data_IF_003710018736
#
_entry.id   IF_003710018736
#
_cell.length_a   1.000
_cell.length_b   1.000
_cell.length_c   1.000
_cell.angle_alpha   90.00
_cell.angle_beta   90.00
_cell.angle_gamma   90.00
#
_symmetry.space_group_name_H-M   'P 1'
#
loop_
_entity.id
_entity.type
_entity.pdbx_description
1 polymer ?
#
# COMPACT_ATOMS: atom_id res chain seq x y z
N UNK A 1 6.41 -52.02 26.34
CA UNK A 1 5.96 -50.99 26.80
C UNK A 1 4.66 -50.67 27.16
N UNK A 2 3.40 -50.70 26.11
CA UNK A 2 1.85 -51.11 26.67
C UNK A 2 1.44 -51.94 28.11
N UNK A 3 2.58 -53.01 27.63
CA UNK A 3 2.17 -54.48 28.80
C UNK A 3 2.61 -54.21 30.27
N UNK A 4 3.51 -53.20 30.34
CA UNK A 4 4.17 -52.28 31.75
C UNK A 4 3.03 -51.82 31.94
N UNK A 5 2.59 -50.96 31.43
CA UNK A 5 1.70 -49.87 31.57
C UNK A 5 -0.04 -50.73 32.07
N UNK A 6 -0.17 -51.17 31.64
CA UNK A 6 -1.52 -52.54 31.62
C UNK A 6 -1.17 -53.13 32.86
N UNK A 7 -0.16 -53.65 33.32
CA UNK A 7 0.52 -54.14 34.74
C UNK A 7 0.48 -53.04 35.85
N UNK A 8 1.05 -52.06 35.84
CA UNK A 8 0.50 -50.60 36.47
C UNK A 8 -0.58 -50.41 36.82
N UNK A 9 -1.40 -49.83 35.99
CA UNK A 9 -2.47 -49.73 36.35
C UNK A 9 -3.56 -50.90 36.62
N UNK A 10 -3.45 -52.03 36.69
CA UNK A 10 -4.05 -52.99 37.49
C UNK A 10 -3.35 -53.13 38.87
N UNK A 11 -2.67 -52.44 39.55
CA UNK A 11 -2.20 -52.48 40.85
C UNK A 11 -2.64 -51.24 41.49
N UNK A 12 -3.10 -49.88 41.12
CA UNK A 12 -3.68 -48.96 41.33
C UNK A 12 -5.08 -49.11 42.02
N UNK A 13 -5.19 -48.83 43.28
CA UNK A 13 -7.18 -48.48 43.64
C UNK A 13 -8.07 -48.02 42.37
N UNK A 14 -9.43 -48.59 43.32
CA UNK A 14 -10.00 -48.01 42.29
C UNK A 14 -10.16 -46.63 42.16
N UNK A 15 -10.20 -45.71 43.05
CA UNK A 15 -10.35 -44.24 43.07
C UNK A 15 -8.75 -43.60 42.09
N UNK A 16 -7.90 -44.18 42.04
CA UNK A 16 -6.71 -43.91 41.23
C UNK A 16 -6.96 -44.62 39.95
N UNK A 17 -7.55 -45.39 39.52
CA UNK A 17 -7.77 -45.86 38.57
C UNK A 17 -9.06 -44.94 37.82
N UNK A 18 -9.31 -44.37 38.23
CA UNK A 18 -11.16 -43.39 37.99
C UNK A 18 -10.40 -42.23 37.41
N UNK A 19 -8.84 -41.82 38.38
CA UNK A 19 -8.25 -40.44 38.25
C UNK A 19 -7.76 -40.43 36.89
N UNK A 20 -6.77 -41.63 37.25
CA UNK A 20 -6.06 -41.90 35.78
C UNK A 20 -6.78 -42.39 34.40
N UNK A 21 -7.97 -42.76 34.33
CA UNK A 21 -8.45 -42.29 32.89
C UNK A 21 -9.53 -41.29 32.86
N UNK A 22 -9.82 -40.28 34.08
CA UNK A 22 -10.08 -38.74 33.92
C UNK A 22 -9.08 -37.94 33.32
N UNK A 23 -7.67 -38.38 33.85
CA UNK A 23 -6.53 -37.61 33.29
C UNK A 23 -6.08 -38.11 31.55
N UNK A 24 -6.23 -39.32 31.32
CA UNK A 24 -5.79 -39.86 29.86
C UNK A 24 -7.29 -39.49 29.06
N UNK A 25 -7.98 -39.04 29.34
CA UNK A 25 -9.25 -39.04 28.54
C UNK A 25 -9.08 -37.12 28.69
N UNK A 26 -9.13 -36.31 29.46
CA UNK A 26 -8.40 -35.34 29.19
C UNK A 26 -7.04 -34.64 28.00
N UNK A 27 -6.09 -35.50 28.24
CA UNK A 27 -4.95 -35.88 27.63
C UNK A 27 -5.52 -35.99 26.30
N UNK A 28 -6.50 -36.96 25.96
CA UNK A 28 -6.53 -37.64 24.53
C UNK A 28 -7.54 -36.43 23.72
N UNK A 29 -8.48 -36.15 24.78
CA UNK A 29 -9.02 -34.67 24.01
C UNK A 29 -8.00 -33.21 23.58
N UNK A 30 -7.20 -32.71 25.02
CA UNK A 30 -6.52 -32.07 23.96
C UNK A 30 -5.43 -32.38 23.43
N UNK A 31 -4.84 -33.79 22.94
CA UNK A 31 -4.34 -34.22 21.73
C UNK A 31 -5.54 -34.16 20.66
N UNK A 32 -6.57 -34.32 20.06
CA UNK A 32 -7.22 -34.18 19.59
C UNK A 32 -7.56 -33.02 19.11
N UNK A 33 -7.79 -32.11 19.89
CA UNK A 33 -7.74 -30.65 19.71
C UNK A 33 -6.43 -29.83 19.24
N UNK A 34 -5.37 -30.15 19.76
CA UNK A 34 -3.83 -29.91 18.98
C UNK A 34 -3.85 -30.22 17.64
N UNK A 35 -4.35 -31.71 17.47
CA UNK A 35 -4.35 -32.27 15.99
C UNK A 35 -5.00 -31.07 15.18
N UNK A 36 -6.08 -30.74 15.32
CA UNK A 36 -7.73 -29.96 14.60
C UNK A 36 -7.03 -28.81 14.47
N UNK A 37 -6.39 -27.94 15.29
CA UNK A 37 -5.87 -27.20 15.50
C UNK A 37 -4.47 -26.63 14.64
N UNK A 38 -3.62 -27.53 14.73
CA UNK A 38 -2.29 -28.19 13.69
C UNK A 38 -3.48 -28.12 12.18
N UNK A 39 -3.84 -29.02 11.81
CA UNK A 39 -4.66 -29.04 10.77
C UNK A 39 -5.26 -27.71 10.21
N UNK A 40 -5.82 -27.18 11.07
CA UNK A 40 -6.48 -25.78 10.73
C UNK A 40 -5.12 -24.53 10.36
N UNK A 41 -4.63 -24.92 11.03
CA UNK A 41 -3.68 -23.72 10.77
C UNK A 41 -2.20 -23.95 9.62
N UNK A 42 -2.46 -25.46 9.30
CA UNK A 42 -1.93 -25.70 8.01
C UNK A 42 -2.62 -25.79 6.71
N UNK A 43 -3.89 -25.74 7.02
CA UNK A 43 -4.97 -25.74 5.42
C UNK A 43 -4.74 -24.42 5.08
N UNK A 44 -4.40 -23.39 5.95
CA UNK A 44 -4.49 -22.05 5.56
C UNK A 44 -3.21 -21.30 5.64
N UNK A 45 -2.11 -21.91 5.11
CA UNK A 45 -0.72 -21.86 5.16
C UNK A 45 -0.55 -21.72 3.29
N UNK A 46 0.61 -20.74 2.81
CA UNK A 46 1.49 -21.02 1.30
C UNK A 46 1.75 -22.31 1.48
N UNK A 47 1.69 -23.01 -0.37
CA UNK A 47 2.76 -24.16 -0.78
C UNK A 47 3.96 -23.78 -0.33
N UNK A 48 5.04 -24.18 -0.58
CA UNK A 48 6.61 -24.10 -0.36
C UNK A 48 6.97 -23.70 -1.71
N UNK A 49 6.27 -23.95 -2.52
CA UNK A 49 6.33 -23.56 -4.08
C UNK A 49 6.09 -21.76 -4.03
N UNK A 50 4.64 -21.38 -3.92
CA UNK A 50 4.93 -20.00 -3.35
C UNK A 50 5.52 -19.24 -3.12
N UNK A 51 6.34 -20.59 -1.92
CA UNK A 51 7.92 -19.44 -1.06
C UNK A 51 8.87 -19.33 -2.16
N UNK A 52 9.45 -19.69 -3.45
CA UNK A 52 10.43 -19.89 -3.90
C UNK A 52 9.76 -19.23 -5.45
N UNK A 53 8.71 -19.35 -6.03
CA UNK A 53 8.02 -18.71 -6.74
C UNK A 53 6.87 -18.02 -6.33
N UNK A 54 6.54 -16.76 -5.53
CA UNK A 54 5.88 -16.17 -5.48
C UNK A 54 5.25 -15.89 -6.59
N UNK A 55 3.79 -16.08 -6.55
CA UNK A 55 2.92 -14.94 -7.74
C UNK A 55 3.25 -13.63 -7.68
N UNK A 56 4.67 -13.70 -8.87
CA UNK A 56 4.47 -12.18 -8.99
C UNK A 56 3.09 -11.36 -9.73
N UNK A 57 2.66 -10.99 -9.04
CA UNK A 57 1.18 -9.77 -9.71
C UNK A 57 2.00 -9.45 -11.03
N UNK A 58 1.75 -10.11 -12.14
CA UNK A 58 2.25 -9.70 -13.36
C UNK A 58 1.76 -8.72 -14.22
N UNK A 59 1.35 -7.34 -14.33
CA UNK A 59 0.96 -6.34 -14.98
C UNK A 59 0.71 -6.62 -16.00
N UNK A 60 -0.39 -6.68 -16.57
CA UNK A 60 -1.03 -7.13 -17.78
C UNK A 60 -0.91 -6.28 -19.38
N UNK A 61 -0.51 -6.33 -19.93
CA UNK A 61 0.03 -5.62 -20.86
C UNK A 61 -1.05 -5.59 -22.00
N UNK A 62 -1.25 -4.16 -22.39
CA UNK A 62 -2.90 -3.99 -23.80
C UNK A 62 -1.82 -3.63 -25.04
N UNK A 63 -1.85 -4.48 -26.20
CA UNK A 63 -1.45 -3.89 -27.18
C UNK A 63 -2.31 -3.39 -28.19
N UNK A 64 -1.57 -2.57 -29.57
CA UNK A 64 -2.66 -2.20 -30.42
C UNK A 64 -2.74 -3.20 -31.70
N UNK A 65 -3.66 -2.74 -32.43
CA UNK A 65 -3.80 -3.58 -33.84
C UNK A 65 -2.31 -4.39 -34.70
N UNK A 66 -0.72 -3.65 -34.27
CA UNK A 66 0.07 -3.72 -34.55
C UNK A 66 0.99 -3.94 -33.62
N UNK A 67 0.49 -4.69 -32.78
CA UNK A 67 1.55 -5.51 -31.62
C UNK A 67 2.08 -4.57 -30.84
N UNK A 68 1.85 -2.74 -30.97
CA UNK A 68 2.71 -1.48 -29.81
C UNK A 68 1.78 -1.72 -28.35
N UNK A 69 2.61 -1.59 -27.77
CA UNK A 69 2.01 -1.10 -26.24
C UNK A 69 1.30 0.32 -25.79
N UNK A 70 0.10 -0.26 -25.94
CA UNK A 70 -1.18 0.88 -25.66
C UNK A 70 -0.37 1.35 -24.02
N UNK A 71 -0.85 0.04 -22.97
CA UNK A 71 -0.27 0.51 -21.52
C UNK A 71 -0.49 -0.47 -20.69
N UNK A 72 -0.52 -0.72 -19.22
CA UNK A 72 -0.71 -2.04 -18.44
C UNK A 72 -1.55 -1.96 -17.59
N UNK A 73 -1.95 -3.12 -17.54
CA UNK A 73 -3.12 -2.87 -15.71
C UNK A 73 -2.15 -3.96 -14.56
N UNK A 74 -2.05 -2.60 -13.42
CA UNK A 74 -1.29 -3.64 -12.45
C UNK A 74 -1.84 -3.30 -11.07
N UNK A 75 -2.28 -4.07 -10.18
CA UNK A 75 -2.82 -3.79 -8.91
C UNK A 75 -0.85 -3.00 -8.56
N UNK A 76 0.08 -3.28 -8.66
CA UNK A 76 1.36 -2.95 -8.25
C UNK A 76 2.33 -2.51 -9.74
N UNK A 77 2.42 -1.76 -9.99
CA UNK A 77 4.18 -0.96 -10.93
C UNK A 77 5.19 -1.32 -10.08
N UNK A 78 5.80 -3.12 -10.48
CA UNK A 78 7.01 -3.55 -10.08
C UNK A 78 7.67 -3.18 -10.53
N UNK A 79 8.77 -2.03 -10.42
CA UNK A 79 10.27 -1.91 -10.54
C UNK A 79 11.05 -2.75 -9.85
N UNK A 80 11.40 -3.96 -9.66
CA UNK A 80 12.35 -4.54 -9.00
C UNK A 80 13.63 -3.76 -8.89
N UNK A 81 13.93 -3.51 -7.31
CA UNK A 81 15.52 -3.49 -7.63
C UNK A 81 16.22 -4.35 -6.43
N UNK A 82 17.74 -4.17 -7.24
CA UNK A 82 18.79 -4.37 -6.23
C UNK A 82 18.62 -3.97 -4.83
N UNK A 83 18.71 -4.81 -4.12
CA UNK A 83 19.09 -4.36 -2.71
C UNK A 83 20.53 -3.28 -2.61
N UNK A 84 21.61 -4.03 -3.26
CA UNK A 84 22.64 -2.90 -3.83
C UNK A 84 22.46 -1.58 -4.43
N UNK A 85 21.27 -1.09 -4.91
CA UNK A 85 21.12 0.01 -5.48
C UNK A 85 20.57 0.96 -4.05
N UNK A 86 19.66 0.39 -3.07
CA UNK A 86 19.14 0.75 -2.22
C UNK A 86 20.35 1.74 -1.22
N UNK A 87 20.27 3.03 -1.06
CA UNK A 87 21.04 3.79 0.28
C UNK A 87 21.13 2.53 1.40
N UNK A 88 22.33 2.86 1.86
CA UNK A 88 21.98 2.23 3.03
C UNK A 88 21.19 2.38 4.78
N UNK A 89 21.66 4.02 4.03
CA UNK A 89 20.64 5.01 5.53
C UNK A 89 19.14 4.64 4.99
N UNK A 90 18.53 3.60 4.19
CA UNK A 90 17.13 3.65 3.63
C UNK A 90 17.49 1.89 4.98
N UNK A 91 17.82 1.07 4.38
CA UNK A 91 18.64 -0.23 5.49
C UNK A 91 18.26 0.38 6.79
N UNK A 92 19.39 0.99 7.05
CA UNK A 92 19.69 1.36 8.68
C UNK A 92 18.02 2.20 9.19
N UNK A 93 17.62 2.95 8.37
CA UNK A 93 16.26 3.68 8.93
C UNK A 93 14.94 2.23 9.12
N UNK A 94 15.07 1.41 8.21
CA UNK A 94 13.86 0.53 8.35
C UNK A 94 14.29 -0.64 9.50
N UNK A 95 15.51 -0.98 9.33
CA UNK A 95 15.90 -1.24 10.46
C UNK A 95 15.90 -1.25 11.90
N UNK A 96 16.78 0.31 12.00
CA UNK A 96 16.50 1.11 13.05
C UNK A 96 15.25 1.04 14.33
N UNK A 97 13.66 1.22 12.83
CA UNK A 97 12.47 1.46 13.15
C UNK A 97 11.44 0.19 13.43
N UNK A 98 11.79 -0.55 12.50
CA UNK A 98 10.93 -2.01 12.45
C UNK A 98 11.51 -2.65 12.85
N UNK A 99 13.01 -3.06 13.09
CA UNK A 99 13.45 -4.24 13.48
C UNK A 99 14.97 -4.24 14.07
N UNK A 100 14.77 -3.64 15.13
CA UNK A 100 16.56 -3.63 16.20
C UNK A 100 17.39 -4.58 16.10
N UNK A 101 16.53 -6.30 16.49
CA UNK A 101 17.53 -7.02 16.66
C UNK A 101 17.44 -7.92 14.98
N UNK A 102 17.24 -7.10 13.63
CA UNK A 102 17.23 -8.42 12.56
C UNK A 102 17.68 -8.94 12.49
N UNK A 103 19.00 -9.26 12.69
CA UNK A 103 20.17 -9.97 11.86
C UNK A 103 20.35 -11.26 13.36
N UNK A 104 20.28 -10.68 14.75
CA UNK A 104 20.14 -11.92 15.53
C UNK A 104 19.20 -12.39 16.22
N UNK A 105 18.19 -12.71 14.84
CA UNK A 105 16.77 -13.51 15.18
C UNK A 105 16.76 -14.68 13.71
N UNK A 106 15.78 -15.58 13.89
CA UNK A 106 15.31 -16.33 13.18
C UNK A 106 14.07 -15.99 12.01
N UNK A 107 13.52 -14.63 12.40
CA UNK A 107 12.46 -14.37 11.67
C UNK A 107 11.62 -13.75 13.18
N UNK A 108 11.71 -14.39 13.86
CA UNK A 108 10.63 -13.75 15.21
C UNK A 108 11.50 -13.38 16.20
N UNK A 109 11.27 -12.13 16.77
CA UNK A 109 11.80 -11.65 18.06
C UNK A 109 11.01 -12.32 19.29
N UNK A 110 11.32 -13.29 20.04
CA UNK A 110 10.80 -13.44 21.69
C UNK A 110 10.90 -12.55 22.55
N UNK A 111 12.24 -11.57 22.56
CA UNK A 111 11.93 -10.98 23.62
C UNK A 111 10.92 -9.53 23.29
N UNK A 112 10.76 -9.35 22.29
CA UNK A 112 9.97 -8.15 21.80
C UNK A 112 8.65 -8.90 21.46
N UNK A 113 8.55 -9.64 21.88
CA UNK A 113 6.78 -10.43 21.83
C UNK A 113 6.25 -10.43 23.17
N UNK A 114 7.55 -11.19 24.44
CA UNK A 114 7.19 -10.71 25.79
C UNK A 114 7.16 -9.37 26.64
N UNK A 115 7.97 -9.02 25.93
CA UNK A 115 8.29 -7.27 26.44
C UNK A 115 7.03 -6.64 25.67
N UNK A 116 6.14 -7.10 24.68
CA UNK A 116 5.07 -6.36 23.85
C UNK A 116 3.51 -6.67 24.94
N UNK A 117 3.80 -7.94 25.15
CA UNK A 117 2.37 -8.45 26.01
C UNK A 117 2.86 -7.93 27.21
N UNK A 118 4.08 -8.14 28.13
CA UNK A 118 4.17 -7.00 29.52
C UNK A 118 3.92 -5.84 29.03
N UNK A 119 4.00 -5.02 27.92
CA UNK A 119 3.59 -3.83 28.01
C UNK A 119 1.76 -3.25 27.72
N UNK A 120 1.25 -4.28 26.93
CA UNK A 120 0.21 -4.57 26.10
C UNK A 120 -0.69 -4.41 27.90
N UNK A 121 -0.63 -5.67 28.42
CA UNK A 121 -1.29 -6.25 29.44
C UNK A 121 -1.15 -5.08 30.91
N UNK A 122 -0.18 -5.39 31.05
CA UNK A 122 0.26 -4.48 32.05
C UNK A 122 0.37 -2.90 32.46
N UNK A 123 0.85 -2.11 31.31
CA UNK A 123 0.93 -0.58 31.15
C UNK A 123 -0.49 -0.05 30.02
N UNK A 124 -1.31 -1.15 29.60
CA UNK A 124 -1.88 -0.57 28.83
C UNK A 124 -1.51 0.49 27.75
N UNK A 125 -0.28 -0.05 26.79
CA UNK A 125 0.62 0.76 26.12
C UNK A 125 0.84 -0.53 25.14
N UNK A 126 -0.21 -0.51 23.99
CA UNK A 126 0.70 -1.01 22.80
C UNK A 126 1.25 -0.93 22.01
N UNK A 127 2.39 -1.72 22.05
CA UNK A 127 3.58 -2.00 21.22
C UNK A 127 3.59 -2.93 20.32
N UNK A 128 4.39 -2.40 18.79
CA UNK A 128 4.20 -3.43 17.81
C UNK A 128 5.70 -4.43 17.93
N UNK A 129 5.44 -5.99 17.94
CA UNK A 129 5.82 -6.77 18.21
C UNK A 129 6.45 -7.62 16.97
N UNK A 130 6.46 -7.11 15.47
CA UNK A 130 6.13 -7.69 14.72
C UNK A 130 8.15 -7.42 13.86
N UNK A 131 8.27 -8.69 13.89
CA UNK A 131 10.36 -8.41 13.12
C UNK A 131 9.49 -8.14 11.21
N UNK A 132 10.52 -8.10 10.69
CA UNK A 132 10.41 -7.18 9.04
C UNK A 132 10.21 -8.38 8.33
N UNK A 133 10.74 -9.90 8.60
CA UNK A 133 10.54 -11.22 8.13
C UNK A 133 8.73 -11.49 8.21
N UNK A 134 8.17 -11.77 9.50
CA UNK A 134 7.01 -11.07 9.84
C UNK A 134 5.89 -10.55 8.82
N UNK A 135 6.55 -9.37 8.89
CA UNK A 135 5.74 -8.38 7.89
C UNK A 135 5.94 -8.65 6.55
N UNK A 136 6.62 -9.01 6.06
CA UNK A 136 7.18 -9.68 4.76
C UNK A 136 6.30 -10.86 4.22
N UNK A 137 6.39 -12.19 5.14
CA UNK A 137 5.44 -13.26 5.37
C UNK A 137 3.99 -12.58 5.40
N UNK A 138 3.39 -12.22 6.04
CA UNK A 138 2.23 -11.17 6.12
C UNK A 138 1.81 -10.27 4.49
N UNK A 139 2.66 -9.70 3.78
CA UNK A 139 2.38 -9.27 2.67
C UNK A 139 2.60 -10.51 1.67
N UNK A 140 3.40 -10.84 1.10
CA UNK A 140 3.63 -11.89 0.32
C UNK A 140 2.93 -13.08 0.34
N UNK A 141 2.04 -13.46 1.38
CA UNK A 141 0.98 -14.86 1.50
C UNK A 141 -0.79 -13.61 1.27
N UNK A 142 -0.74 -12.26 1.75
CA UNK A 142 -1.78 -11.58 1.54
C UNK A 142 -2.67 -11.98 2.40
N UNK A 143 -2.29 -12.57 3.97
CA UNK A 143 -2.32 -13.38 4.98
C UNK A 143 -4.18 -12.44 6.03
N UNK A 144 -3.85 -11.02 5.67
CA UNK A 144 -4.69 -10.28 5.97
C UNK A 144 -5.83 -10.08 5.38
N UNK A 145 -7.19 -10.45 6.46
CA UNK A 145 -8.35 -9.75 5.70
C UNK A 145 -9.06 -8.93 6.24
N UNK A 146 -10.09 -8.08 5.42
CA UNK A 146 -10.43 -6.97 5.90
C UNK A 146 -11.30 -6.68 7.75
N UNK A 147 -12.13 -8.21 7.42
CA UNK A 147 -12.60 -8.18 8.89
C UNK A 147 -12.58 -9.66 9.69
N UNK A 148 -11.01 -9.21 10.13
CA UNK A 148 -10.66 -10.16 10.94
C UNK A 148 -11.03 -10.37 12.79
N UNK A 149 -11.81 -10.90 13.08
CA UNK A 149 -11.83 -11.59 14.71
C UNK A 149 -10.83 -11.89 15.51
N UNK A 150 -11.04 -11.50 16.81
CA UNK A 150 -9.63 -11.88 17.45
C UNK A 150 -9.34 -13.16 17.08
N UNK A 151 -9.42 -14.34 16.60
CA UNK A 151 -9.10 -15.63 16.85
C UNK A 151 -8.43 -15.77 15.46
N UNK A 152 -9.02 -15.03 14.63
CA UNK A 152 -8.64 -15.04 13.24
C UNK A 152 -7.33 -14.32 13.03
N UNK A 153 -7.33 -12.90 13.93
CA UNK A 153 -5.97 -12.30 14.03
C UNK A 153 -4.99 -13.20 14.66
N UNK A 154 -5.66 -14.12 15.73
CA UNK A 154 -4.37 -15.31 15.95
C UNK A 154 -3.53 -15.93 15.59
N UNK A 155 -4.81 -16.78 14.47
CA UNK A 155 -4.27 -17.84 13.76
C UNK A 155 -3.44 -17.14 12.61
N UNK A 156 -3.69 -16.45 12.15
CA UNK A 156 -2.77 -15.37 10.87
C UNK A 156 -1.48 -15.18 11.49
N UNK A 157 -1.51 -14.78 12.90
CA UNK A 157 -0.20 -14.24 13.85
C UNK A 157 0.95 -15.46 13.73
N UNK A 158 0.26 -17.09 13.83
CA UNK A 158 1.10 -18.34 14.20
C UNK A 158 1.42 -18.67 12.49
N UNK A 159 0.39 -18.24 11.51
CA UNK A 159 0.57 -18.59 10.46
C UNK A 159 2.17 -17.42 9.83
N UNK A 160 1.98 -15.90 10.00
CA UNK A 160 3.26 -15.16 9.95
C UNK A 160 4.41 -15.60 10.65
N UNK A 161 4.34 -16.27 12.23
CA UNK A 161 5.74 -16.65 12.43
C UNK A 161 6.30 -17.94 12.03
N UNK A 162 5.12 -18.91 11.63
CA UNK A 162 6.21 -20.07 10.74
C UNK A 162 6.23 -19.53 9.64
N UNK A 163 5.74 -19.48 9.07
CA UNK A 163 5.76 -18.47 7.74
C UNK A 163 7.48 -17.59 7.69
N UNK A 164 7.81 -17.10 8.55
CA UNK A 164 8.78 -15.94 8.57
C UNK A 164 10.12 -17.47 8.78
N UNK A 165 9.64 -18.29 9.80
CA UNK A 165 10.49 -19.37 10.00
C UNK A 165 11.34 -20.16 8.43
N UNK A 166 10.30 -20.03 7.79
CA UNK A 166 10.75 -20.75 6.79
C UNK A 166 11.28 -20.02 5.50
N UNK A 167 11.18 -18.78 5.31
CA UNK A 167 11.82 -17.73 4.69
C UNK A 167 13.06 -17.33 5.42
N UNK A 168 13.33 -17.46 6.68
CA UNK A 168 14.77 -17.50 6.90
C UNK A 168 15.60 -18.70 7.06
N UNK A 169 14.95 -19.44 6.73
CA UNK A 169 16.15 -20.55 6.63
C UNK A 169 16.52 -20.96 4.81
N UNK A 170 15.36 -20.65 4.28
CA UNK A 170 15.68 -20.54 2.65
C UNK A 170 16.23 -19.09 2.26
N UNK A 171 16.21 -17.82 2.84
CA UNK A 171 16.83 -16.40 2.32
C UNK A 171 17.95 -16.03 3.35
N UNK A 172 19.00 -15.20 2.63
CA UNK A 172 19.66 -14.50 3.71
C UNK A 172 18.97 -13.32 3.95
N UNK A 173 19.64 -12.61 5.26
CA UNK A 173 18.76 -11.27 5.94
C UNK A 173 18.88 -10.43 4.40
N UNK A 174 19.62 -10.37 3.82
CA UNK A 174 19.92 -9.97 2.41
C UNK A 174 18.65 -9.38 1.55
N UNK A 175 19.20 -10.82 0.97
CA UNK A 175 17.65 -11.18 0.33
C UNK A 175 15.96 -10.69 0.99
N UNK A 176 15.70 -11.26 2.21
CA UNK A 176 14.70 -10.52 2.72
C UNK A 176 14.84 -9.21 2.78
N UNK A 177 15.62 -8.40 3.07
CA UNK A 177 15.46 -7.04 3.13
C UNK A 177 14.99 -6.24 1.76
N UNK A 178 15.52 -7.25 0.11
CA UNK A 178 15.36 -6.77 -0.53
C UNK A 178 13.89 -7.02 -1.33
N UNK A 179 13.61 -8.57 -0.88
CA UNK A 179 11.85 -8.91 -0.82
C UNK A 179 11.21 -7.47 -0.03
N UNK A 180 11.38 -7.75 1.00
CA UNK A 180 10.70 -6.25 1.78
C UNK A 180 10.14 -4.85 1.03
N UNK A 181 11.54 -4.73 0.48
CA UNK A 181 11.59 -3.52 0.15
C UNK A 181 10.92 -3.27 -1.30
N UNK A 182 10.75 -4.36 -1.84
CA UNK A 182 10.02 -4.62 -3.27
C UNK A 182 9.08 -4.97 -3.32
N UNK A 183 8.19 -5.24 -2.15
CA UNK A 183 6.35 -5.46 -2.18
C UNK A 183 6.34 -4.48 -1.26
N UNK A 184 6.86 -3.96 -0.28
CA UNK A 184 5.71 -3.08 0.88
C UNK A 184 5.04 -1.66 0.19
N UNK A 185 4.23 -2.01 1.12
CA UNK A 185 3.12 -0.64 0.38
C UNK A 185 3.68 0.33 0.75
N UNK A 186 4.01 1.72 0.56
CA UNK A 186 4.36 2.55 0.64
C UNK A 186 3.15 3.76 0.71
N UNK A 187 1.59 3.42 0.23
CA UNK A 187 0.52 4.12 -0.11
C UNK A 187 0.40 4.90 -1.52
N UNK A 188 -0.72 5.24 -1.60
CA UNK A 188 -0.62 6.06 -3.21
C UNK A 188 -0.57 5.27 -4.39
N UNK A 189 -1.01 3.84 -4.10
CA UNK A 189 -0.69 2.41 -5.12
C UNK A 189 0.84 2.29 -5.43
N UNK A 190 1.73 3.47 -4.49
CA UNK A 190 3.44 2.98 -4.66
C UNK A 190 3.76 1.19 -3.62
N UNK A 191 4.01 0.44 -4.18
CA UNK A 191 4.48 -0.77 -3.93
C UNK A 191 5.55 -0.98 -4.35
N UNK A 192 6.40 -1.31 -3.92
CA UNK A 192 8.15 -1.21 -3.84
C UNK A 192 8.90 -0.04 -3.06
N UNK A 193 9.63 0.13 -3.39
CA UNK A 193 10.52 1.59 -2.68
C UNK A 193 10.87 2.07 -4.02
N UNK A 194 11.69 1.64 -5.03
CA UNK A 194 11.50 2.14 -5.91
C UNK A 194 10.50 3.20 -6.77
N UNK A 195 9.32 2.43 -6.82
CA UNK A 195 8.08 3.13 -6.79
C UNK A 195 7.38 4.44 -5.55
N UNK A 196 7.92 3.77 -4.73
CA UNK A 196 7.94 5.08 -3.80
C UNK A 196 8.66 6.20 -3.74
N UNK A 197 10.05 5.75 -4.12
CA UNK A 197 10.77 7.41 -4.88
C UNK A 197 10.31 8.20 -5.72
N UNK A 198 10.08 7.58 -6.61
CA UNK A 198 9.36 8.04 -7.74
C UNK A 198 8.13 8.70 -7.84
N UNK A 199 7.03 8.41 -6.70
CA UNK A 199 5.46 8.71 -6.74
C UNK A 199 6.01 9.95 -4.93
N UNK A 200 6.83 9.75 -4.39
CA UNK A 200 7.22 11.15 -2.84
C UNK A 200 7.98 12.26 -3.47
N UNK A 201 9.13 11.55 -3.72
CA UNK A 201 10.10 12.47 -4.67
C UNK A 201 10.61 12.93 -6.03
N UNK A 202 10.08 11.96 -7.00
CA UNK A 202 10.40 12.01 -8.23
C UNK A 202 12.01 11.51 -8.54
N UNK A 203 12.42 10.73 -7.59
CA UNK A 203 13.65 10.54 -7.56
C UNK A 203 13.93 8.76 -8.16
N UNK A 204 14.99 8.48 -8.33
CA UNK A 204 15.11 7.05 -8.05
C UNK A 204 15.92 6.53 -6.78
N UNK A 205 15.25 5.22 -6.38
CA UNK A 205 15.79 4.88 -4.57
C UNK A 205 17.36 5.24 -4.65
N UNK A 206 18.15 5.02 -5.28
CA UNK A 206 19.17 5.48 -5.04
C UNK A 206 19.72 6.96 -4.95
N UNK A 207 19.14 7.83 -4.99
CA UNK A 207 19.13 9.04 -5.13
C UNK A 207 18.73 9.90 -3.85
N UNK A 208 17.94 9.06 -3.08
CA UNK A 208 17.07 9.58 -1.80
C UNK A 208 18.32 9.72 -0.94
N UNK A 209 17.81 10.84 -0.24
CA UNK A 209 18.69 11.44 1.64
C UNK A 209 17.87 10.88 2.53
N UNK A 210 18.75 11.06 3.41
CA UNK A 210 18.52 10.35 4.82
C UNK A 210 17.04 10.91 5.05
N UNK A 211 17.18 12.25 5.08
CA UNK A 211 15.47 12.35 5.68
C UNK A 211 14.18 11.48 4.82
N UNK A 212 14.46 11.83 3.36
CA UNK A 212 13.72 10.84 2.39
C UNK A 212 13.96 9.49 2.75
N UNK A 213 14.72 8.99 2.91
CA UNK A 213 14.81 7.73 3.65
C UNK A 213 13.85 7.44 4.45
N UNK A 214 14.36 8.16 5.55
CA UNK A 214 13.83 8.30 6.86
C UNK A 214 12.04 8.55 6.89
N UNK A 215 11.61 9.05 5.97
CA UNK A 215 9.97 9.24 5.48
C UNK A 215 9.21 8.17 4.59
N UNK A 216 9.84 7.65 3.95
CA UNK A 216 9.34 6.30 3.58
C UNK A 216 9.31 5.70 4.69
N UNK A 217 10.38 4.94 5.50
CA UNK A 217 10.39 3.99 6.90
C UNK A 217 9.00 4.79 7.99
N UNK A 218 8.86 5.57 8.02
CA UNK A 218 8.38 6.60 8.65
C UNK A 218 6.17 5.70 8.04
N UNK A 219 6.25 5.96 6.76
CA UNK A 219 5.03 5.56 6.13
C UNK A 219 4.73 4.13 5.98
N UNK A 220 5.51 3.65 6.38
CA UNK A 220 5.29 1.80 7.05
C UNK A 220 4.24 1.45 7.23
N UNK A 221 4.47 2.12 8.89
CA UNK A 221 3.66 1.85 9.70
C UNK A 221 1.89 2.00 9.56
N UNK A 222 1.51 3.05 8.96
CA UNK A 222 -0.17 3.46 8.29
C UNK A 222 0.47 4.21 6.95
N UNK A 223 0.13 3.66 5.63
CA UNK A 223 1.42 4.51 4.55
C UNK A 223 -0.30 5.90 4.15
N UNK A 224 -1.11 5.41 4.42
CA UNK A 224 -2.09 6.89 3.95
C UNK A 224 -2.20 7.44 5.03
N UNK A 225 -2.08 7.35 6.59
CA UNK A 225 -2.30 7.73 7.54
C UNK A 225 -1.29 9.09 7.43
N UNK A 226 -0.02 8.55 7.16
CA UNK A 226 1.50 9.39 7.23
C UNK A 226 1.88 9.88 6.02
N UNK A 227 0.80 10.51 5.12
CA UNK A 227 0.89 10.51 4.03
C UNK A 227 1.75 12.35 3.73
N UNK A 228 2.69 12.37 3.61
CA UNK A 228 3.36 13.70 3.52
C UNK A 228 2.96 14.82 2.28
N UNK A 229 1.29 14.05 1.37
CA UNK A 229 0.52 15.10 0.98
C UNK A 229 -0.64 15.34 0.94
N UNK A 230 -0.74 15.05 1.89
CA UNK A 230 -2.04 15.07 2.95
C UNK A 230 -2.45 16.35 3.15
N UNK A 231 -3.21 16.95 2.58
CA UNK A 231 -4.31 18.41 2.94
C UNK A 231 -4.63 18.56 3.88
N UNK A 232 -4.60 18.00 5.05
CA UNK A 232 -4.40 18.15 6.89
C UNK A 232 -3.61 18.72 7.58
N UNK A 233 -3.11 19.66 7.66
CA UNK A 233 -2.35 20.28 8.59
C UNK A 233 -1.75 19.41 9.73
N UNK A 234 -2.90 18.67 10.27
CA UNK A 234 -2.38 17.72 11.57
C UNK A 234 -1.80 16.13 10.75
N UNK A 235 -2.25 16.17 9.76
CA UNK A 235 -1.60 14.69 9.58
C UNK A 235 -0.64 15.15 9.00
N UNK A 236 0.08 15.95 8.51
CA UNK A 236 1.18 16.49 8.20
C UNK A 236 2.21 16.51 8.95
N UNK A 237 1.47 17.13 10.30
CA UNK A 237 2.80 17.62 11.39
C UNK A 237 3.01 16.15 11.98
N UNK A 238 1.94 14.99 12.22
CA UNK A 238 2.21 13.68 12.53
C UNK A 238 2.62 13.24 11.85
N UNK A 239 2.59 12.95 10.57
CA UNK A 239 4.11 13.03 9.59
C UNK A 239 5.48 13.02 9.80
N UNK A 240 5.02 14.32 9.93
CA UNK A 240 6.70 14.92 9.99
C UNK A 240 7.46 14.09 11.54
N UNK A 241 6.31 14.49 12.49
CA UNK A 241 6.95 13.46 14.07
C UNK A 241 7.45 12.28 14.05
N UNK A 242 6.13 11.64 13.03
CA UNK A 242 6.97 9.77 12.67
C UNK A 242 8.47 9.74 12.24
N UNK A 243 8.64 10.40 10.86
CA UNK A 243 9.91 10.75 10.34
C UNK A 243 11.02 10.96 11.55
N UNK A 244 10.66 12.27 12.02
CA UNK A 244 11.83 12.54 13.41
C UNK A 244 12.03 11.22 14.17
N UNK A 245 11.11 10.46 14.38
CA UNK A 245 11.28 9.27 15.58
C UNK A 245 11.82 8.64 14.86
N UNK A 246 11.86 7.78 13.16
CA UNK A 246 13.01 7.47 12.65
C UNK A 246 14.10 7.65 12.96
N UNK A 247 14.58 9.35 12.33
CA UNK A 247 16.21 9.74 12.61
C UNK A 247 16.10 9.53 14.05
N UNK A 248 15.40 9.80 15.04
CA UNK A 248 15.55 9.60 16.03
C UNK A 248 16.30 8.17 16.54
N UNK A 249 15.65 7.02 16.26
CA UNK A 249 15.90 5.37 16.18
C UNK A 249 17.14 5.18 15.08
N UNK A 250 17.30 5.64 14.26
CA UNK A 250 19.31 6.02 13.91
C UNK A 250 19.94 6.30 14.56
N UNK A 251 19.97 7.21 15.38
CA UNK A 251 21.31 7.87 16.35
C UNK A 251 21.10 6.79 17.48
N UNK A 252 19.81 6.04 18.27
CA UNK A 252 19.60 5.35 19.20
C UNK A 252 20.79 3.96 19.12
N UNK A 253 20.83 3.74 17.31
CA UNK A 253 21.26 2.69 17.04
C UNK A 253 22.50 2.77 15.98
N UNK A 254 23.42 3.77 16.29
CA UNK A 254 24.46 4.34 16.15
C UNK A 254 24.89 4.80 14.25
N UNK A 255 23.61 4.49 13.87
CA UNK A 255 23.80 4.56 11.94
C UNK A 255 23.58 6.06 11.91
N UNK A 256 23.79 6.89 12.70
CA UNK A 256 23.04 8.36 12.51
C UNK A 256 23.60 9.25 13.57
N UNK A 257 24.33 9.99 13.34
CA UNK A 257 25.34 11.21 14.30
C UNK A 257 24.21 11.68 14.97
N UNK A 258 24.13 12.46 16.04
CA UNK A 258 22.74 13.67 16.79
C UNK A 258 23.18 14.68 15.96
N UNK A 259 24.77 15.31 15.06
CA UNK A 259 24.58 16.74 14.44
C UNK A 259 23.70 16.26 13.26
N UNK A 260 23.46 15.32 12.43
CA UNK A 260 23.36 14.89 11.24
C UNK A 260 21.74 14.54 11.49
N UNK A 261 21.30 14.10 13.07
CA UNK A 261 19.80 14.19 13.21
C UNK A 261 19.14 15.61 13.20
N UNK A 262 20.03 16.28 13.74
CA UNK A 262 19.35 18.23 13.72
C UNK A 262 19.19 18.42 12.56
N UNK A 263 20.27 18.36 11.92
CA UNK A 263 20.32 18.82 10.39
C UNK A 263 19.45 18.39 9.14
N UNK A 264 18.74 16.82 9.73
CA UNK A 264 17.91 16.26 8.87
C UNK A 264 16.33 16.45 9.25
N UNK A 265 16.34 17.15 10.63
CA UNK A 265 15.12 17.36 11.29
C UNK A 265 14.42 18.51 10.33
N UNK A 266 15.20 19.52 10.01
CA UNK A 266 14.80 20.50 9.56
C UNK A 266 14.47 20.32 7.91
N UNK A 267 14.90 19.31 7.13
CA UNK A 267 14.35 19.17 5.87
C UNK A 267 12.13 19.12 6.33
N UNK A 268 12.23 19.92 5.12
CA UNK A 268 10.35 20.08 4.71
C UNK A 268 10.05 18.79 4.23
N UNK A 269 8.54 18.35 5.03
CA UNK A 269 7.90 17.56 3.89
C UNK A 269 7.90 17.79 2.32
N UNK A 270 7.58 16.88 1.10
CA UNK A 270 7.82 17.25 -0.03
C UNK A 270 6.32 17.85 -0.44
N UNK A 271 6.11 18.79 -1.00
CA UNK A 271 5.50 19.86 -1.26
C UNK A 271 4.58 19.39 -2.26
N UNK A 272 4.74 18.74 -3.53
CA UNK A 272 3.87 18.36 -4.67
C UNK A 272 3.76 16.76 -4.57
N UNK A 273 3.12 15.89 -4.45
CA UNK A 273 3.25 14.43 -4.99
C UNK A 273 3.42 14.37 -6.72
N UNK A 274 4.53 13.51 -6.91
CA UNK A 274 4.14 12.90 -8.81
C UNK A 274 2.76 12.28 -8.95
N UNK A 275 1.97 12.69 -9.34
CA UNK A 275 0.41 12.27 -10.04
C UNK A 275 0.67 10.76 -10.27
N UNK A 276 0.64 9.37 -9.86
CA UNK A 276 0.37 8.37 -10.20
C UNK A 276 -0.17 7.90 -11.13
N UNK A 277 -1.56 8.79 -10.52
CA UNK A 277 -2.33 8.00 -11.17
C UNK A 277 -2.57 9.25 -13.06
N UNK A 278 -1.74 9.99 -13.18
CA UNK A 278 -0.93 10.33 -14.54
C UNK A 278 -0.61 9.35 -15.36
N UNK A 279 0.30 8.10 -14.41
CA UNK A 279 0.54 6.85 -15.24
C UNK A 279 -0.50 6.13 -16.12
N UNK A 280 -1.38 6.06 -15.85
CA UNK A 280 -2.20 5.08 -16.37
C UNK A 280 -3.21 6.32 -17.58
N UNK A 281 -2.53 7.35 -17.00
CA UNK A 281 -2.95 8.78 -18.50
C UNK A 281 -1.77 8.93 -18.86
N UNK A 282 -0.59 8.52 -18.70
CA UNK A 282 0.85 8.49 -19.54
C UNK A 282 0.39 7.81 -20.86
N UNK A 283 -0.39 7.11 -21.23
CA UNK A 283 -0.82 6.38 -22.37
C UNK A 283 -1.08 7.71 -23.45
N UNK A 284 -1.16 7.10 -24.79
CA UNK A 284 -0.94 7.70 -26.22
C UNK A 284 -2.90 8.00 -25.59
N UNK A 285 -3.97 6.97 -25.35
CA UNK A 285 -4.82 6.12 -25.38
C UNK A 285 -6.03 5.97 -23.91
N UNK A 286 -5.95 6.69 -22.95
CA UNK A 286 -5.93 6.70 -21.41
C UNK A 286 -7.81 6.22 -21.31
N UNK A 287 -8.56 7.05 -22.27
CA UNK A 287 -10.26 6.95 -21.97
C UNK A 287 -10.05 5.48 -23.09
N UNK A 288 -9.15 4.59 -23.78
CA UNK A 288 -9.70 3.75 -24.16
C UNK A 288 -9.02 2.57 -23.33
N UNK A 289 -7.93 2.80 -23.00
CA UNK A 289 -7.78 1.59 -21.90
C UNK A 289 -8.27 1.65 -20.49
N UNK A 290 -9.21 2.63 -20.02
CA UNK A 290 -9.92 2.39 -19.45
C UNK A 290 -11.33 1.41 -19.80
N UNK A 291 -11.85 2.35 -20.90
CA UNK A 291 -12.61 1.10 -22.10
C UNK A 291 -12.55 -0.37 -21.83
N UNK A 292 -11.40 -0.60 -22.08
CA UNK A 292 -10.97 -2.20 -22.13
C UNK A 292 -10.66 -2.36 -20.81
N UNK A 293 -10.49 -1.83 -19.90
CA UNK A 293 -10.67 -2.07 -18.07
C UNK A 293 -11.88 -2.86 -17.74
N UNK A 294 -12.91 -2.09 -18.49
CA UNK A 294 -14.19 -2.58 -18.02
C UNK A 294 -15.04 -3.81 -18.60
N UNK A 295 -14.53 -3.45 -20.11
CA UNK A 295 -15.14 -4.93 -21.02
C UNK A 295 -13.84 -6.43 -20.13
N UNK A 296 -12.79 -5.80 -19.75
CA UNK A 296 -12.64 -7.02 -19.20
C UNK A 296 -13.26 -7.86 -18.01
N UNK A 297 -13.46 -6.58 -17.15
CA UNK A 297 -14.51 -7.37 -15.88
C UNK A 297 -15.62 -8.14 -16.15
N UNK A 298 -15.80 -8.86 -17.23
CA UNK A 298 -16.85 -9.89 -17.42
C UNK A 298 -16.15 -11.08 -18.30
N UNK A 299 -14.72 -11.02 -18.84
CA UNK A 299 -14.60 -11.61 -19.34
C UNK A 299 -13.72 -12.30 -18.17
N UNK A 300 -12.92 -11.43 -17.38
CA UNK A 300 -11.64 -12.21 -16.09
C UNK A 300 -12.89 -12.69 -15.18
N UNK A 301 -13.95 -12.75 -14.92
CA UNK A 301 -15.01 -13.28 -13.97
C UNK A 301 -15.47 -14.83 -14.65
N UNK A 302 -15.82 -14.56 -15.98
CA UNK A 302 -15.97 -16.17 -16.89
C UNK A 302 -14.69 -17.11 -16.76
N UNK A 303 -13.32 -16.91 -16.76
CA UNK A 303 -12.62 -17.72 -16.92
C UNK A 303 -11.47 -17.58 -15.71
N UNK A 304 -11.86 -17.14 -14.34
CA UNK A 304 -11.35 -17.03 -13.40
C UNK A 304 -9.82 -16.75 -13.07
N UNK A 305 -9.53 -15.50 -13.67
CA UNK A 305 -8.31 -15.02 -13.48
C UNK A 305 -8.03 -13.41 -13.24
N UNK A 306 -7.78 -13.00 -13.19
CA UNK A 306 -7.04 -11.57 -11.99
C UNK A 306 -6.91 -10.70 -13.29
N UNK A 307 -7.34 -9.47 -13.56
CA UNK A 307 -6.34 -8.51 -14.82
C UNK A 307 -5.50 -7.90 -14.19
N UNK A 308 -5.31 -8.06 -12.86
CA UNK A 308 -4.29 -7.16 -12.49
C UNK A 308 -2.81 -7.40 -12.16
N UNK A 309 -3.21 -9.23 -11.90
CA UNK A 309 -2.28 -10.28 -11.28
C UNK A 309 -1.33 -11.46 -12.26
N UNK A 310 -2.45 -11.67 -13.21
CA UNK A 310 -1.94 -12.59 -14.02
C UNK A 310 -1.53 -12.64 -15.45
N UNK A 311 -1.12 -11.29 -15.39
CA UNK A 311 0.15 -11.11 -16.74
C UNK A 311 -0.82 -11.18 -18.14
N UNK A 312 -1.59 -10.75 -17.69
CA UNK A 312 -2.76 -11.43 -19.46
C UNK A 312 -2.02 -10.07 -20.73
N UNK A 313 -2.06 -10.90 -21.87
CA UNK A 313 -1.41 -10.29 -22.88
C UNK A 313 -3.12 -9.63 -23.75
N UNK A 314 -3.44 -8.46 -23.36
CA UNK A 314 -4.49 -8.34 -24.53
C UNK A 314 -4.56 -7.55 -25.61
N UNK A 315 -5.07 -7.69 -26.94
CA UNK A 315 -4.64 -7.68 -28.02
C UNK A 315 -5.98 -6.74 -28.61
N UNK A 316 -6.33 -5.60 -28.64
CA UNK A 316 -6.97 -4.63 -29.64
C UNK A 316 -7.26 -4.03 -30.86
N UNK A 317 -8.28 -3.38 -30.68
CA UNK A 317 -8.88 -3.01 -32.13
C UNK A 317 -8.20 -1.88 -32.77
N UNK A 318 -7.47 -0.63 -31.50
CA UNK A 318 -6.95 0.36 -31.73
C UNK A 318 -5.87 0.90 -32.38
N UNK A 319 -5.77 1.33 -33.60
CA UNK A 319 -4.47 1.86 -34.16
C UNK A 319 -3.27 2.82 -33.06
N UNK A 320 -2.57 2.80 -32.92
CA UNK A 320 -1.88 3.88 -32.22
C UNK A 320 -1.58 5.12 -32.58
N UNK A 321 -0.91 4.93 -33.76
CA UNK A 321 -0.72 5.93 -34.98
C UNK A 321 -1.92 6.54 -35.40
N UNK A 322 -3.12 6.13 -35.60
CA UNK A 322 -4.53 7.06 -35.71
C UNK A 322 -4.84 7.73 -34.46
N UNK A 323 -4.68 6.94 -33.31
CA UNK A 323 -4.82 7.97 -31.73
C UNK A 323 -3.74 9.46 -31.69
N UNK A 324 -2.40 8.80 -32.05
CA UNK A 324 -1.58 9.88 -31.68
C UNK A 324 -2.02 10.83 -32.92
N UNK A 325 -2.96 11.04 -33.61
CA UNK A 325 -3.07 11.69 -35.06
C UNK A 325 -4.64 12.46 -34.20
N UNK A 326 -5.10 11.93 -33.56
CA UNK A 326 -6.60 12.07 -33.19
C UNK A 326 -6.11 13.48 -32.14
N UNK A 327 -5.38 12.77 -31.32
CA UNK A 327 -4.78 13.62 -30.15
C UNK A 327 -4.31 14.99 -30.58
N UNK A 328 -3.23 14.78 -31.40
CA UNK A 328 -2.55 16.23 -31.92
C UNK A 328 -3.52 17.26 -32.66
N UNK A 329 -4.66 16.74 -33.19
CA UNK A 329 -5.44 17.57 -33.68
C UNK A 329 -6.91 18.08 -32.83
N UNK A 330 -6.80 17.24 -31.50
CA UNK A 330 -7.36 17.73 -30.74
C UNK A 330 -6.60 18.96 -30.10
N UNK A 331 -5.67 18.97 -29.78
CA UNK A 331 -4.66 19.62 -28.94
C UNK A 331 -4.24 21.02 -30.01
N UNK A 332 -4.33 20.98 -30.70
CA UNK A 332 -4.26 21.85 -32.21
C UNK A 332 -5.24 22.66 -31.75
N UNK A 333 -6.50 22.11 -32.45
CA UNK A 333 -7.59 23.09 -32.26
C UNK A 333 -8.32 23.75 -30.81
N UNK A 334 -7.86 22.38 -30.40
CA UNK A 334 -8.25 22.73 -27.96
C UNK A 334 -7.50 24.73 -28.34
N UNK A 335 -6.54 24.68 -28.32
CA UNK A 335 -5.35 25.97 -27.84
C UNK A 335 -6.32 26.77 -28.56
N UNK A 336 -7.20 26.56 -30.19
CA UNK A 336 -7.89 27.94 -30.60
C UNK A 336 -8.77 28.08 -30.00
N UNK A 337 -10.03 27.31 -29.78
CA UNK A 337 -10.97 27.15 -29.12
C UNK A 337 -10.87 27.61 -27.87
N UNK A 338 -10.30 27.35 -26.74
CA UNK A 338 -9.90 27.72 -25.40
C UNK A 338 -9.45 29.09 -25.69
N UNK A 339 -8.48 29.83 -26.74
CA UNK A 339 -8.06 31.35 -26.80
C UNK A 339 -9.53 31.91 -26.94
N UNK A 340 -10.57 31.45 -28.01
CA UNK A 340 -11.83 32.25 -28.42
C UNK A 340 -12.56 32.51 -27.43
N UNK A 341 -12.59 31.03 -26.28
CA UNK A 341 -13.28 31.27 -24.88
C UNK A 341 -13.02 31.86 -24.03
N UNK A 342 -11.66 32.26 -23.93
CA UNK A 342 -10.87 33.44 -22.67
C UNK A 342 -11.59 34.58 -23.37
N UNK A 343 -11.01 34.95 -24.55
CA UNK A 343 -11.42 36.45 -25.34
C UNK A 343 -12.72 36.49 -25.38
N UNK A 344 -13.88 36.08 -25.42
CA UNK A 344 -15.07 36.20 -25.56
C UNK A 344 -15.73 35.80 -24.29
N UNK A 345 -15.53 35.07 -23.15
CA UNK A 345 -16.07 34.77 -21.98
C UNK A 345 -16.47 35.85 -20.82
N UNK A 346 -17.62 36.62 -20.79
CA UNK A 346 -18.15 37.16 -19.47
C UNK A 346 -19.31 36.49 -18.79
N UNK A 347 -18.76 36.87 -17.15
CA UNK A 347 -19.52 36.38 -16.43
C UNK A 347 -20.83 37.18 -16.08
N UNK A 348 -21.31 38.14 -16.80
CA UNK A 348 -22.06 38.87 -16.67
C UNK A 348 -23.79 37.93 -16.97
N UNK A 349 -24.41 38.04 -15.95
CA UNK A 349 -25.63 37.18 -16.00
C UNK A 349 -25.62 35.70 -15.87
N UNK A 350 -24.08 35.52 -14.66
CA UNK A 350 -23.52 33.74 -14.92
C UNK A 350 -23.53 33.86 -13.30
N UNK A 351 -24.06 34.50 -12.28
CA UNK A 351 -23.40 34.54 -10.88
C UNK A 351 -24.11 33.56 -9.77
N UNK A 352 -24.83 33.28 -10.32
CA UNK A 352 -25.09 31.37 -9.82
C UNK A 352 -24.27 30.33 -10.18
N UNK A 353 -23.86 30.32 -11.45
CA UNK A 353 -23.43 29.35 -11.91
C UNK A 353 -21.89 29.20 -11.19
N UNK A 354 -21.23 30.58 -11.43
CA UNK A 354 -19.87 31.01 -10.56
C UNK A 354 -20.19 30.44 -8.93
N UNK A 355 -21.16 31.16 -8.61
CA UNK A 355 -21.11 30.73 -7.07
C UNK A 355 -21.34 29.33 -6.33
N UNK A 356 -22.00 28.38 -7.75
CA UNK A 356 -22.13 27.10 -7.68
C UNK A 356 -20.50 26.39 -8.01
N UNK A 357 -19.84 26.90 -8.53
CA UNK A 357 -18.71 26.39 -8.62
C UNK A 357 -17.65 26.36 -7.72
N UNK A 358 -18.10 27.58 -6.68
CA UNK A 358 -17.12 27.90 -5.63
C UNK A 358 -17.48 26.70 -4.33
N UNK A 359 -18.98 26.88 -4.55
CA UNK A 359 -19.52 25.70 -3.32
C UNK A 359 -18.54 24.50 -3.85
N UNK A 360 -18.76 24.29 -4.76
CA UNK A 360 -17.93 22.64 -5.09
C UNK A 360 -16.90 22.54 -4.95
N UNK A 361 -15.75 23.73 -5.24
CA UNK A 361 -14.51 23.74 -5.19
C UNK A 361 -13.88 23.82 -3.29
N UNK A 362 -15.33 24.28 -2.69
CA UNK A 362 -14.45 24.55 -1.23
C UNK A 362 -14.85 23.79 -0.79
N UNK A 363 -15.97 22.81 -1.08
CA UNK A 363 -16.85 21.68 -0.28
C UNK A 363 -15.71 20.38 -1.04
N UNK A 364 -14.79 20.55 -2.10
CA UNK A 364 -13.98 19.19 -2.38
C UNK A 364 -13.03 19.19 -1.51
N UNK A 365 -11.99 20.27 -0.53
CA UNK A 365 -11.25 20.58 -0.33
C UNK A 365 -11.18 19.86 1.21
N UNK A 366 -10.07 18.61 1.63
CA UNK A 366 -10.06 18.11 2.73
C UNK A 366 -9.89 18.87 3.64
N UNK A 367 -9.64 20.10 3.72
CA UNK A 367 -9.90 20.98 4.67
C UNK A 367 -10.93 20.88 5.73
N UNK A 368 -12.08 21.12 4.68
CA UNK A 368 -13.87 21.15 4.65
C UNK A 368 -13.96 19.48 5.16
N UNK A 369 -13.74 18.70 4.42
CA UNK A 369 -14.22 17.60 4.51
C UNK A 369 -13.53 16.61 5.64
N UNK A 370 -12.49 17.10 6.07
CA UNK A 370 -12.24 16.65 7.33
C UNK A 370 -13.05 17.46 8.72
N UNK A 371 -13.57 18.59 8.53
CA UNK A 371 -13.75 19.59 9.32
C UNK A 371 -14.92 18.52 10.58
N UNK A 372 -14.66 18.57 11.64
CA UNK A 372 -15.90 17.83 12.74
C UNK A 372 -16.91 19.16 13.30
N UNK A 373 -16.62 19.85 12.98
CA UNK A 373 -17.79 21.19 13.40
C UNK A 373 -18.66 21.93 12.12
N UNK A 374 -19.59 21.99 12.28
CA UNK A 374 -20.63 23.12 11.63
C UNK A 374 -19.93 24.67 11.66
N UNK A 375 -19.42 24.70 12.56
CA UNK A 375 -18.83 26.06 12.91
C UNK A 375 -17.27 26.36 12.10
N UNK A 376 -16.65 25.01 12.66
CA UNK A 376 -15.12 24.63 11.48
C UNK A 376 -15.54 24.81 10.15
N UNK A 377 -16.42 24.42 9.53
CA UNK A 377 -16.93 24.35 8.02
C UNK A 377 -17.26 26.01 7.77
N UNK A 378 -17.41 26.13 8.57
CA UNK A 378 -18.40 28.15 8.03
C UNK A 378 -17.14 28.53 8.19
N UNK A 379 -16.02 28.44 9.00
CA UNK A 379 -15.05 29.05 9.11
C UNK A 379 -13.89 29.09 8.00
N UNK A 380 -13.76 27.89 7.52
CA UNK A 380 -13.07 27.15 6.18
C UNK A 380 -13.49 28.27 5.43
N UNK A 381 -14.67 28.07 5.06
CA UNK A 381 -15.78 28.12 3.44
C UNK A 381 -15.79 29.58 3.61
N UNK A 382 -15.63 30.81 4.41
CA UNK A 382 -15.82 32.10 4.80
C UNK A 382 -14.30 32.52 4.26
N UNK A 383 -13.13 31.57 4.70
CA UNK A 383 -11.71 32.02 4.32
C UNK A 383 -11.65 31.70 3.09
N UNK A 384 -12.41 31.11 2.60
CA UNK A 384 -11.82 30.30 0.51
C UNK A 384 -12.77 31.34 0.03
N UNK A 385 -13.71 31.88 0.23
CA UNK A 385 -14.68 32.71 -0.37
C UNK A 385 -13.41 34.48 0.19
N UNK A 386 -12.84 34.63 0.68
CA UNK A 386 -12.09 35.22 0.78
C UNK A 386 -11.00 35.46 -0.16
N UNK A 387 -10.56 34.58 -0.40
CA UNK A 387 -8.89 34.06 -1.18
C UNK A 387 -9.41 34.14 -2.71
N UNK A 388 -8.75 35.11 -3.05
CA UNK A 388 -9.27 35.74 -4.56
C UNK A 388 -8.82 34.85 -5.19
N UNK A 389 -7.35 34.38 -5.04
CA UNK A 389 -6.88 33.47 -5.81
C UNK A 389 -7.41 31.98 -6.39
N UNK A 390 -7.65 31.54 -5.11
CA UNK A 390 -8.69 30.55 -4.90
C UNK A 390 -9.95 30.30 -5.64
N UNK A 391 -10.57 31.69 -5.48
CA UNK A 391 -12.07 31.85 -6.77
C UNK A 391 -10.84 32.00 -7.70
N UNK A 392 -10.24 32.88 -8.38
CA UNK A 392 -10.00 33.04 -9.46
C UNK A 392 -9.78 31.82 -10.11
N UNK A 393 -8.95 30.72 -9.87
CA UNK A 393 -8.54 29.49 -9.61
C UNK A 393 -9.81 28.24 -10.20
N UNK A 394 -11.16 28.74 -9.40
CA UNK A 394 -12.40 28.01 -9.68
C UNK A 394 -12.90 28.46 -10.98
N UNK A 395 -12.75 29.80 -10.85
CA UNK A 395 -13.36 30.19 -12.52
C UNK A 395 -12.71 29.74 -13.54
N UNK A 396 -11.30 30.19 -13.48
CA UNK A 396 -10.55 29.53 -13.89
C UNK A 396 -11.08 28.11 -15.09
N UNK A 397 -11.47 27.00 -13.63
CA UNK A 397 -11.68 25.61 -14.04
C UNK A 397 -13.02 25.18 -15.12
N UNK A 398 -13.84 26.20 -15.05
CA UNK A 398 -15.09 26.87 -15.18
C UNK A 398 -15.52 26.41 -16.69
N UNK A 399 -14.06 27.38 -17.27
CA UNK A 399 -13.59 28.13 -18.49
C UNK A 399 -13.31 27.00 -19.28
N UNK A 400 -12.57 25.95 -19.05
CA UNK A 400 -11.73 24.86 -19.60
C UNK A 400 -12.60 24.59 -20.67
N UNK A 401 -12.69 24.51 -21.78
CA UNK A 401 -12.74 23.59 -22.78
C UNK A 401 -13.01 21.98 -22.54
N UNK A 402 -13.59 21.37 -22.64
CA UNK A 402 -13.25 19.84 -22.28
C UNK A 402 -13.81 19.07 -23.71
N UNK A 403 -12.86 17.80 -24.41
CA UNK A 403 -13.19 17.30 -25.69
C UNK A 403 -12.96 15.85 -25.34
N UNK A 404 -14.48 15.17 -25.41
CA UNK A 404 -14.45 13.89 -26.15
C UNK A 404 -14.30 13.12 -26.93
N UNK A 405 -13.93 12.20 -27.42
CA UNK A 405 -13.38 11.43 -28.33
C UNK A 405 -14.23 10.16 -28.76
N UNK A 406 -15.35 10.05 -29.61
CA UNK A 406 -16.65 9.17 -29.92
C UNK A 406 -16.05 8.72 -31.03
N UNK A 407 -15.06 7.16 -30.87
CA UNK A 407 -15.49 6.69 -32.28
C UNK A 407 -16.99 5.50 -32.81
N UNK A 408 -17.75 5.96 -33.95
CA UNK A 408 -19.14 5.35 -34.13
C UNK A 408 -18.12 4.31 -35.11
N UNK A 409 -18.39 3.01 -35.45
CA UNK A 409 -18.48 1.92 -36.71
C UNK A 409 -18.98 2.94 -37.67
N UNK A 410 -19.11 2.83 -38.86
CA UNK A 410 -19.19 3.31 -39.47
C UNK A 410 -20.24 2.38 -40.58
N UNK A 411 -20.78 1.41 -39.81
CA UNK A 411 -21.18 0.52 -40.70
C UNK A 411 -22.62 0.43 -39.82
N UNK A 412 -22.93 1.09 -38.37
CA UNK A 412 -23.52 0.37 -37.57
C UNK A 412 -24.04 1.85 -36.71
N UNK A 413 -23.15 2.56 -36.43
CA UNK A 413 -23.35 3.99 -35.84
C UNK A 413 -23.15 3.61 -34.71
N UNK A 414 -23.15 2.81 -33.93
CA UNK A 414 -22.87 2.44 -32.60
C UNK A 414 -21.64 2.73 -31.97
#
# INVERSE_FOLDING_TARGET
MITKLKNHYNKLSKKEQEKFRKKSQIAGIALILFLIFAVVVYAGMPGLEELENPKTNLASIVYDIHGEKIGEFFIEKRQEIDIDVVPQALIDALIATEDRKFYDHWGVDVDRIIKAIVKTVFLAKPQGASTITQQLSKNLYGLKSSDENFIETGLRKIREWISSVQIERNYTKKEILEMYLNVSYFGRSAYGVQSAAETYFSKKVSELDVAECALLVAMLKSPEFYNPYSDSERRRKLTLERRNLVLQNMVEMEFLSEADRIKYREFKLPEKPRDIRRATLSTVAPYFLEYVRQQMTDIVKKHDVDLYRDGLKIYTTLDLGLQKIANKSVANQHQLIQKAIDYNWSWDGKEKIRQTAYDRAIKDTDAYRDAETEAQKDSIYNAKMKDKKFLARADSLLKIVETGFVVLDYRTGY
#
